data_IF_691703734403
#
_entry.id   IF_691703734403
#
_cell.length_a   1.000
_cell.length_b   1.000
_cell.length_c   1.000
_cell.angle_alpha   90.00
_cell.angle_beta   90.00
_cell.angle_gamma   90.00
#
_symmetry.space_group_name_H-M   'P 1'
#
loop_
_entity.id
_entity.type
_entity.pdbx_description
1 polymer ?
#
# COMPACT_ATOMS: atom_id res chain seq x y z
N UNK A 1 40.21 -8.13 -46.52
CA UNK A 1 39.69 -7.02 -46.05
C UNK A 1 38.76 -7.01 -46.29
N UNK A 2 37.46 -7.33 -45.49
CA UNK A 2 36.10 -7.27 -45.68
C UNK A 2 35.24 -5.85 -45.80
N UNK A 3 35.16 -5.57 -46.82
CA UNK A 3 34.33 -3.99 -47.15
C UNK A 3 32.73 -4.52 -46.32
N UNK A 4 32.99 -3.51 -44.94
CA UNK A 4 32.05 -3.92 -43.96
C UNK A 4 31.12 -3.47 -44.23
N UNK A 5 30.03 -2.73 -45.18
CA UNK A 5 29.20 -2.38 -45.57
C UNK A 5 28.01 -2.80 -46.48
N UNK A 6 27.83 -4.05 -46.19
CA UNK A 6 26.87 -5.03 -47.14
C UNK A 6 25.98 -5.59 -46.52
N UNK A 7 24.73 -5.44 -46.46
CA UNK A 7 23.75 -6.26 -46.08
C UNK A 7 23.76 -7.60 -47.01
N UNK A 8 23.68 -8.31 -46.46
CA UNK A 8 23.63 -9.28 -47.27
C UNK A 8 22.54 -9.97 -47.04
N UNK A 9 21.45 -10.10 -48.11
CA UNK A 9 20.40 -10.87 -47.52
C UNK A 9 20.21 -11.95 -47.42
N UNK A 10 19.83 -12.28 -46.43
CA UNK A 10 19.76 -13.87 -45.47
C UNK A 10 18.23 -13.76 -45.31
N UNK A 11 17.82 -15.13 -45.27
CA UNK A 11 16.25 -15.96 -45.69
C UNK A 11 15.51 -15.51 -44.57
N UNK A 12 16.47 -15.03 -43.53
CA UNK A 12 15.03 -14.82 -42.35
C UNK A 12 15.25 -13.33 -41.96
N UNK A 13 15.66 -12.55 -42.68
CA UNK A 13 16.18 -10.42 -42.65
C UNK A 13 15.12 -10.17 -44.11
N UNK A 14 13.73 -10.40 -44.03
CA UNK A 14 13.69 -9.95 -45.76
C UNK A 14 12.96 -8.11 -45.50
N UNK A 15 12.41 -7.70 -46.42
CA UNK A 15 11.95 -6.34 -46.88
C UNK A 15 11.70 -6.69 -47.98
N UNK A 16 10.35 -5.96 -47.65
CA UNK A 16 9.05 -6.60 -48.74
C UNK A 16 8.68 -5.08 -49.39
N UNK A 17 9.12 -3.72 -49.15
CA UNK A 17 8.92 -2.44 -50.01
C UNK A 17 8.90 -1.36 -49.32
N UNK A 18 8.50 -2.03 -47.64
CA UNK A 18 7.41 -1.04 -46.78
C UNK A 18 8.12 -1.47 -45.38
N UNK A 19 8.04 -2.89 -45.43
CA UNK A 19 8.56 -3.73 -43.19
C UNK A 19 9.89 -4.13 -43.82
N UNK A 20 10.65 -4.21 -42.50
CA UNK A 20 11.85 -5.17 -42.41
C UNK A 20 11.30 -6.16 -41.36
N UNK A 21 11.25 -7.36 -42.32
CA UNK A 21 11.08 -8.33 -41.07
C UNK A 21 11.86 -9.18 -40.44
N UNK A 22 11.67 -9.95 -39.83
CA UNK A 22 12.38 -10.68 -39.29
C UNK A 22 11.76 -11.95 -38.47
N UNK A 23 12.09 -13.35 -38.74
CA UNK A 23 11.35 -13.92 -38.17
C UNK A 23 11.71 -14.59 -36.99
N UNK A 24 10.93 -15.43 -36.15
CA UNK A 24 11.09 -15.96 -34.75
C UNK A 24 12.04 -15.54 -34.52
N UNK A 25 12.49 -15.80 -32.78
CA UNK A 25 13.38 -16.12 -32.53
C UNK A 25 14.67 -15.06 -32.91
N UNK A 26 14.74 -14.20 -33.77
CA UNK A 26 15.51 -13.40 -34.59
C UNK A 26 15.72 -11.88 -33.91
N UNK A 27 16.70 -11.42 -33.90
CA UNK A 27 17.02 -10.21 -32.74
C UNK A 27 18.18 -9.08 -33.43
N UNK A 28 17.09 -7.98 -33.27
CA UNK A 28 17.61 -6.79 -33.21
C UNK A 28 18.59 -6.71 -31.95
N UNK A 29 19.85 -6.19 -31.88
CA UNK A 29 21.19 -6.41 -31.45
C UNK A 29 22.21 -5.13 -31.24
N UNK A 30 22.24 -4.60 -30.16
CA UNK A 30 22.69 -3.49 -30.47
C UNK A 30 24.07 -3.54 -28.88
N UNK A 31 24.87 -2.16 -29.27
CA UNK A 31 26.30 -2.59 -28.19
C UNK A 31 26.95 -3.58 -28.68
N UNK A 32 28.06 -3.38 -27.71
CA UNK A 32 29.53 -4.80 -28.27
C UNK A 32 29.13 -6.23 -27.57
N UNK A 33 29.07 -5.72 -26.54
CA UNK A 33 27.98 -6.86 -25.90
C UNK A 33 26.88 -7.55 -25.67
N UNK A 34 25.88 -7.13 -26.97
CA UNK A 34 24.57 -7.27 -27.44
C UNK A 34 23.44 -6.99 -26.23
N UNK A 35 24.26 -5.51 -25.27
CA UNK A 35 23.48 -5.39 -24.50
C UNK A 35 22.07 -4.72 -24.59
N UNK A 36 21.62 -4.28 -25.23
CA UNK A 36 20.02 -4.60 -25.88
C UNK A 36 19.48 -4.98 -26.60
N UNK A 37 18.58 -5.82 -26.36
CA UNK A 37 17.94 -6.61 -27.67
C UNK A 37 16.28 -6.55 -27.83
N UNK A 38 15.89 -6.33 -29.35
CA UNK A 38 14.30 -6.47 -29.23
C UNK A 38 14.50 -7.42 -30.57
N UNK A 39 13.32 -8.26 -30.19
CA UNK A 39 12.63 -9.80 -30.59
C UNK A 39 11.55 -10.00 -30.36
N UNK A 40 10.76 -10.95 -31.13
CA UNK A 40 9.69 -12.23 -30.57
C UNK A 40 9.92 -13.45 -30.89
N UNK A 41 9.70 -14.21 -29.54
CA UNK A 41 9.60 -15.75 -29.42
C UNK A 41 7.93 -16.21 -29.58
N UNK A 42 7.73 -16.53 -28.19
CA UNK A 42 6.41 -16.68 -28.28
C UNK A 42 5.81 -15.33 -27.94
N UNK A 43 6.61 -14.22 -27.00
CA UNK A 43 6.35 -13.19 -26.65
C UNK A 43 7.27 -11.91 -27.21
N UNK A 44 6.43 -10.73 -27.57
CA UNK A 44 7.63 -9.77 -27.83
C UNK A 44 8.20 -9.33 -26.50
N UNK A 45 9.81 -9.13 -26.75
CA UNK A 45 10.54 -8.70 -25.52
C UNK A 45 11.51 -6.98 -26.52
N UNK A 46 11.68 -6.23 -25.59
CA UNK A 46 12.70 -5.41 -25.47
C UNK A 46 13.97 -5.47 -24.15
N UNK A 47 14.69 -6.03 -24.16
CA UNK A 47 15.40 -6.36 -23.39
C UNK A 47 17.09 -5.76 -22.85
N UNK A 48 16.93 -5.16 -21.59
CA UNK A 48 18.30 -5.27 -21.29
C UNK A 48 19.13 -6.86 -21.16
N UNK A 49 19.98 -6.99 -21.72
CA UNK A 49 20.96 -8.48 -22.06
C UNK A 49 21.79 -8.70 -21.23
N UNK A 50 22.37 -7.51 -20.21
CA UNK A 50 23.94 -7.84 -19.57
C UNK A 50 23.58 -6.88 -18.04
N UNK A 51 23.88 -8.07 -16.87
CA UNK A 51 23.95 -7.24 -16.06
C UNK A 51 24.42 -5.87 -15.76
N UNK A 52 23.98 -4.98 -14.93
CA UNK A 52 24.31 -3.55 -14.49
C UNK A 52 24.41 -2.75 -15.51
N UNK A 53 23.45 -3.05 -16.42
CA UNK A 53 22.58 -1.87 -17.36
C UNK A 53 21.40 -1.84 -17.55
N UNK A 54 20.97 -0.80 -16.99
CA UNK A 54 20.00 -0.17 -17.27
C UNK A 54 18.84 0.10 -18.98
N UNK A 55 17.86 -0.63 -18.80
CA UNK A 55 16.52 -0.18 -19.82
C UNK A 55 16.00 1.29 -19.42
N UNK A 56 16.55 2.61 -20.11
CA UNK A 56 16.09 3.25 -19.86
C UNK A 56 14.74 3.78 -20.98
N UNK A 57 13.63 4.35 -20.55
CA UNK A 57 12.78 4.47 -21.45
C UNK A 57 11.98 6.06 -21.34
N UNK A 58 13.08 7.12 -22.22
CA UNK A 58 12.68 8.53 -21.58
C UNK A 58 12.23 9.48 -23.02
N UNK A 59 11.29 9.88 -22.91
CA UNK A 59 10.36 10.92 -23.34
C UNK A 59 10.40 12.15 -23.25
N UNK A 60 9.84 13.14 -24.46
CA UNK A 60 10.31 14.57 -24.02
C UNK A 60 8.73 15.04 -23.35
N UNK A 61 7.76 14.13 -23.33
CA UNK A 61 6.36 14.14 -23.15
C UNK A 61 5.65 12.99 -21.86
N UNK A 62 4.74 12.64 -21.77
CA UNK A 62 3.94 11.91 -21.44
C UNK A 62 4.15 10.54 -21.64
N UNK A 63 4.74 9.06 -20.48
CA UNK A 63 4.66 8.01 -21.01
C UNK A 63 3.59 6.73 -20.97
N UNK A 64 3.07 6.26 -21.50
CA UNK A 64 1.77 5.43 -20.99
C UNK A 64 2.09 3.95 -21.68
N UNK A 65 1.36 3.35 -20.57
CA UNK A 65 1.44 1.39 -20.63
C UNK A 65 -0.19 1.43 -21.03
N UNK A 66 -0.34 0.99 -22.35
CA UNK A 66 -1.76 0.53 -22.35
C UNK A 66 -2.24 -0.69 -23.40
N UNK A 67 -3.45 -0.85 -22.99
CA UNK A 67 -4.15 -2.15 -23.51
C UNK A 67 -5.38 -1.62 -24.18
N UNK A 68 -5.12 -2.30 -25.68
CA UNK A 68 -5.92 -1.12 -27.07
C UNK A 68 -6.01 0.20 -26.40
N UNK A 69 -7.62 0.83 -25.92
CA UNK A 69 -7.35 1.93 -25.66
C UNK A 69 -6.78 2.70 -24.35
N UNK A 70 -7.53 1.33 -23.85
CA UNK A 70 -7.16 1.46 -22.29
C UNK A 70 -5.49 2.22 -21.49
N UNK A 71 -5.87 2.86 -20.58
CA UNK A 71 -4.55 3.10 -19.84
C UNK A 71 -4.34 2.51 -19.04
N UNK A 72 -3.43 1.79 -18.66
CA UNK A 72 -2.81 1.33 -17.19
C UNK A 72 -1.86 1.78 -16.35
N UNK A 73 -0.86 2.49 -17.03
CA UNK A 73 0.06 3.63 -16.31
C UNK A 73 0.39 4.75 -16.90
N UNK A 74 -0.02 5.79 -16.86
CA UNK A 74 0.53 6.99 -17.04
C UNK A 74 1.32 8.00 -16.68
N UNK A 75 2.56 8.16 -16.58
CA UNK A 75 3.07 9.06 -16.16
C UNK A 75 3.48 10.33 -16.76
N UNK A 76 3.07 11.48 -16.38
CA UNK A 76 3.10 12.58 -17.06
C UNK A 76 4.63 13.41 -16.59
N UNK A 77 4.78 14.48 -17.54
CA UNK A 77 6.28 15.37 -17.62
C UNK A 77 6.02 15.79 -16.80
N UNK A 78 6.75 15.98 -15.78
CA UNK A 78 6.89 17.21 -14.83
C UNK A 78 5.69 17.17 -13.41
N UNK A 79 4.74 15.62 -13.57
CA UNK A 79 3.80 15.62 -13.23
C UNK A 79 3.83 14.51 -12.09
N UNK A 80 2.40 13.84 -12.53
CA UNK A 80 1.95 12.65 -11.70
C UNK A 80 2.51 11.50 -12.42
N UNK A 81 3.26 10.12 -11.95
CA UNK A 81 2.45 8.68 -11.81
C UNK A 81 1.36 8.46 -11.35
N UNK A 82 0.27 7.57 -12.57
CA UNK A 82 -0.94 7.43 -12.15
C UNK A 82 -1.03 5.78 -12.78
N UNK A 83 -1.87 5.23 -12.26
CA UNK A 83 -2.45 3.99 -12.17
C UNK A 83 -3.65 3.71 -11.99
N UNK A 84 -3.83 2.89 -13.27
CA UNK A 84 -5.37 3.00 -13.23
C UNK A 84 -6.31 1.54 -13.50
N UNK A 85 -7.10 1.24 -13.45
CA UNK A 85 -8.26 0.13 -13.18
C UNK A 85 -9.53 0.55 -14.60
N UNK A 86 -9.80 -0.32 -15.32
CA UNK A 86 -10.37 0.33 -16.39
C UNK A 86 -10.77 1.57 -16.46
N UNK A 87 -9.74 2.27 -17.43
CA UNK A 87 -9.98 3.68 -17.50
C UNK A 87 -9.71 4.58 -16.04
N UNK A 88 -10.30 4.15 -15.23
CA UNK A 88 -10.51 4.81 -13.74
C UNK A 88 -9.39 5.03 -13.10
N UNK A 89 -8.94 6.17 -12.25
CA UNK A 89 -7.33 6.37 -11.88
C UNK A 89 -7.77 5.95 -10.27
N UNK A 90 -6.80 4.83 -10.05
CA UNK A 90 -7.09 4.62 -8.66
C UNK A 90 -6.03 4.54 -7.47
N UNK A 91 -4.51 5.43 -7.78
CA UNK A 91 -3.14 5.68 -7.51
C UNK A 91 -2.65 6.84 -7.75
N UNK A 92 -2.28 7.89 -7.50
CA UNK A 92 -1.51 8.75 -8.05
C UNK A 92 0.23 9.02 -6.96
N UNK A 93 0.90 9.76 -7.62
CA UNK A 93 1.65 10.56 -6.94
C UNK A 93 1.72 12.06 -6.71
N UNK A 94 1.76 12.53 -5.80
CA UNK A 94 0.89 14.08 -5.54
C UNK A 94 2.34 14.69 -5.06
N UNK A 95 2.36 16.38 -4.54
CA UNK A 95 3.45 17.15 -4.13
C UNK A 95 3.65 16.51 -3.09
N UNK A 96 2.71 16.21 -2.29
CA UNK A 96 3.06 15.61 -0.69
C UNK A 96 2.62 14.38 -0.71
N UNK A 97 2.74 13.08 -1.53
CA UNK A 97 2.82 11.99 -1.44
C UNK A 97 2.00 10.99 -2.55
N UNK A 98 1.31 9.97 -2.13
CA UNK A 98 0.20 9.68 -2.81
C UNK A 98 -1.14 9.77 -2.20
N UNK A 99 -2.01 9.23 -3.45
CA UNK A 99 -3.46 9.11 -3.02
C UNK A 99 -3.92 8.28 -3.83
N UNK A 100 -4.58 7.25 -3.12
CA UNK A 100 -5.45 6.19 -3.09
C UNK A 100 -7.02 6.93 -3.67
N UNK A 101 -7.25 6.60 -4.37
CA UNK A 101 -8.98 6.76 -4.62
C UNK A 101 -9.80 5.41 -4.97
N UNK A 102 -10.31 5.06 -3.68
CA UNK A 102 -11.09 4.15 -3.55
C UNK A 102 -10.40 3.57 -1.88
N UNK A 103 -10.52 2.19 -1.96
CA UNK A 103 -10.23 1.58 -0.41
C UNK A 103 -8.79 1.20 -0.87
N UNK A 104 -8.11 1.35 0.29
CA UNK A 104 -6.55 0.44 0.43
C UNK A 104 -6.74 -0.84 1.04
N UNK A 105 -6.79 -1.93 0.44
CA UNK A 105 -7.00 -3.12 1.20
C UNK A 105 -5.75 -3.79 1.60
N UNK A 106 -5.17 -4.23 2.86
CA UNK A 106 -4.38 -4.93 3.07
C UNK A 106 -5.08 -5.92 3.81
N UNK A 107 -4.11 -7.02 3.40
CA UNK A 107 -4.76 -8.52 4.20
C UNK A 107 -4.27 -8.65 5.43
N UNK A 108 -5.28 -9.66 6.00
CA UNK A 108 -4.54 -10.15 7.62
C UNK A 108 -3.44 -10.41 8.13
N UNK A 109 -3.19 -9.80 8.96
CA UNK A 109 -1.54 -9.26 9.28
C UNK A 109 -1.63 -9.68 11.02
N UNK A 110 -0.43 -9.22 11.15
CA UNK A 110 0.08 -9.28 12.48
C UNK A 110 1.75 -8.21 12.59
N UNK A 111 1.94 -7.81 14.29
CA UNK A 111 2.91 -6.97 14.35
C UNK A 111 4.15 -7.09 13.17
N UNK A 112 4.41 -8.00 12.28
CA UNK A 112 5.21 -7.95 11.33
C UNK A 112 5.04 -8.30 10.18
N UNK A 113 3.94 -8.06 9.84
CA UNK A 113 3.30 -8.21 8.08
C UNK A 113 1.95 -7.41 8.20
N UNK A 114 0.74 -7.22 7.04
CA UNK A 114 -0.35 -7.02 6.46
C UNK A 114 -0.53 -5.53 7.74
N UNK A 115 0.06 -4.72 7.60
CA UNK A 115 -0.36 -3.62 8.58
C UNK A 115 -0.06 -2.53 7.87
N UNK A 116 0.04 -1.21 8.15
CA UNK A 116 -0.57 -0.16 7.94
C UNK A 116 0.81 0.22 9.17
N UNK A 117 2.23 0.42 8.91
CA UNK A 117 3.23 0.88 9.79
C UNK A 117 3.34 2.26 10.03
N UNK A 118 3.80 3.14 11.05
CA UNK A 118 4.18 4.52 10.89
C UNK A 118 5.10 4.43 11.99
N UNK A 119 6.17 5.44 11.59
CA UNK A 119 7.47 5.87 12.61
C UNK A 119 8.17 4.84 11.96
N UNK A 120 10.05 4.84 11.91
CA UNK A 120 11.31 4.48 11.65
C UNK A 120 11.00 3.18 11.77
N UNK A 121 10.65 2.61 13.43
CA UNK A 121 10.60 1.47 14.16
C UNK A 121 9.38 0.99 14.23
N UNK A 122 8.20 1.26 13.07
CA UNK A 122 6.82 0.60 13.15
C UNK A 122 6.34 0.99 14.54
N UNK A 123 6.81 1.96 15.09
CA UNK A 123 6.11 2.43 16.33
C UNK A 123 4.84 2.07 16.68
N UNK A 124 4.01 3.02 15.70
CA UNK A 124 2.57 2.50 15.33
C UNK A 124 1.88 1.59 14.29
N UNK A 125 0.99 0.64 14.76
CA UNK A 125 0.88 -0.25 14.15
C UNK A 125 -0.95 -0.19 13.78
N UNK A 126 -1.66 -0.52 12.69
CA UNK A 126 -2.77 -0.71 12.66
C UNK A 126 -3.08 -2.12 11.58
N UNK A 127 -3.77 -2.84 12.13
CA UNK A 127 -3.88 -4.25 11.48
C UNK A 127 -5.26 -5.22 11.96
N UNK A 128 -5.46 -5.98 11.34
CA UNK A 128 -6.63 -6.90 11.80
C UNK A 128 -5.75 -8.68 11.34
N UNK A 129 -6.19 -9.09 12.65
CA UNK A 129 -4.94 -10.76 12.97
C UNK A 129 -5.86 -11.46 12.19
N UNK A 130 -7.02 -11.55 11.50
CA UNK A 130 -8.07 -12.32 11.48
C UNK A 130 -9.17 -12.61 12.50
N UNK A 131 -9.34 -11.95 13.80
CA UNK A 131 -10.40 -12.21 15.16
C UNK A 131 -10.06 -10.56 15.24
N UNK A 132 -9.41 -9.97 15.56
CA UNK A 132 -9.43 -8.62 16.18
C UNK A 132 -8.58 -7.97 15.25
N UNK A 133 -9.09 -6.54 15.97
CA UNK A 133 -8.15 -5.16 15.05
C UNK A 133 -7.49 -4.44 16.13
N UNK A 134 -6.66 -3.95 15.63
CA UNK A 134 -5.36 -2.91 16.39
C UNK A 134 -5.13 -1.87 16.43
N UNK A 135 -5.09 -0.76 17.27
CA UNK A 135 -4.12 0.46 16.72
C UNK A 135 -3.16 0.15 18.38
N UNK A 136 -1.88 -0.57 17.66
CA UNK A 136 -0.40 -1.06 18.12
C UNK A 136 -0.13 -0.09 18.77
N UNK A 137 0.15 0.81 19.58
CA UNK A 137 1.51 1.79 20.17
C UNK A 137 2.72 1.59 20.48
N UNK A 138 4.15 1.36 20.09
CA UNK A 138 4.80 0.52 20.87
C UNK A 138 6.09 1.48 21.20
N UNK A 139 5.96 2.73 21.00
CA UNK A 139 7.31 3.41 21.87
C UNK A 139 6.28 4.78 22.03
N UNK A 140 6.60 5.18 23.16
CA UNK A 140 5.90 7.05 23.39
C UNK A 140 4.46 6.87 23.98
N UNK A 141 3.74 7.66 23.66
CA UNK A 141 1.97 8.20 24.63
C UNK A 141 1.25 8.02 22.74
N UNK A 142 0.16 7.10 23.02
CA UNK A 142 -1.12 7.41 22.04
C UNK A 142 -1.94 8.19 22.85
N UNK A 143 -2.19 9.31 21.63
CA UNK A 143 -2.43 10.80 21.78
C UNK A 143 -3.97 10.14 20.76
N UNK A 144 -5.16 10.09 21.56
CA UNK A 144 -6.28 10.57 20.65
C UNK A 144 -7.26 11.96 21.50
N UNK A 145 -7.08 12.69 20.23
CA UNK A 145 -7.54 14.16 20.66
C UNK A 145 -8.22 14.64 19.03
N UNK A 146 -9.18 15.50 19.46
CA UNK A 146 -10.26 16.00 18.42
C UNK A 146 -9.20 17.68 19.13
N UNK A 147 -9.12 18.93 17.89
CA UNK A 147 -8.77 19.83 18.04
C UNK A 147 -9.86 20.92 17.91
N UNK A 148 -10.77 20.86 17.24
CA UNK A 148 -11.99 21.80 17.22
C UNK A 148 -13.03 21.84 18.58
N UNK A 149 -13.12 23.12 19.02
CA UNK A 149 -14.00 23.39 20.03
C UNK A 149 -15.85 22.97 19.38
N UNK A 150 -16.42 21.77 20.39
CA UNK A 150 -17.70 20.97 20.28
C UNK A 150 -17.48 19.72 19.10
N UNK A 151 -16.18 19.28 18.92
CA UNK A 151 -16.15 17.62 18.52
C UNK A 151 -15.79 16.83 19.66
N UNK A 152 -16.60 15.67 19.32
CA UNK A 152 -16.09 14.81 20.85
C UNK A 152 -15.18 12.83 20.39
N UNK A 153 -14.41 13.00 21.36
CA UNK A 153 -14.26 11.56 21.02
C UNK A 153 -15.35 10.10 21.47
N UNK A 154 -15.74 9.76 20.52
CA UNK A 154 -17.11 9.21 20.45
C UNK A 154 -16.27 7.50 20.51
N UNK A 155 -16.39 6.51 21.42
CA UNK A 155 -16.06 5.53 21.55
C UNK A 155 -17.59 4.83 21.91
N UNK A 156 -18.05 3.72 20.63
CA UNK A 156 -18.71 3.23 20.28
C UNK A 156 -19.13 1.53 20.54
N UNK A 157 -19.35 0.82 21.23
CA UNK A 157 -19.99 -0.51 21.58
C UNK A 157 -21.00 -1.34 21.61
N UNK A 158 -21.58 -2.31 20.85
CA UNK A 158 -22.89 -2.80 20.82
C UNK A 158 -23.12 -3.32 21.92
N UNK A 159 -22.08 -3.77 22.94
CA UNK A 159 -21.98 -4.66 23.74
C UNK A 159 -21.12 -3.72 25.06
N UNK A 160 -20.12 -3.97 25.48
CA UNK A 160 -18.84 -3.70 26.51
C UNK A 160 -18.25 -2.46 26.28
N UNK A 161 -17.37 -1.56 26.77
CA UNK A 161 -16.52 -0.60 26.54
C UNK A 161 -15.91 -0.87 27.94
N UNK A 162 -14.63 -1.31 27.99
CA UNK A 162 -13.36 -1.83 28.80
C UNK A 162 -12.55 -1.02 28.54
N UNK A 163 -11.95 -0.14 29.57
CA UNK A 163 -10.95 0.04 30.03
C UNK A 163 -9.42 -0.74 31.03
N UNK A 164 -8.73 -1.29 30.48
CA UNK A 164 -7.82 -2.03 31.27
C UNK A 164 -5.98 -1.27 31.30
N UNK A 165 -5.57 -1.70 32.25
CA UNK A 165 -4.61 -1.14 32.63
C UNK A 165 -3.51 -2.61 33.01
N UNK A 166 -1.82 -2.32 33.06
CA UNK A 166 -1.17 -3.25 33.28
C UNK A 166 -1.38 -4.60 33.12
N UNK A 167 -1.30 -4.58 31.60
CA UNK A 167 -1.94 -6.21 31.17
C UNK A 167 -2.82 -6.93 31.89
N UNK A 168 -3.83 -6.02 31.92
CA UNK A 168 -5.02 -6.90 31.30
C UNK A 168 -5.94 -7.14 33.21
N UNK A 169 -5.72 -5.67 34.19
CA UNK A 169 -6.56 -5.12 35.08
C UNK A 169 -6.98 -4.18 34.47
N UNK A 170 -8.63 -4.75 35.15
CA UNK A 170 -9.85 -3.85 35.15
C UNK A 170 -9.61 -2.26 35.74
N UNK A 171 -10.10 -1.46 35.19
CA UNK A 171 -9.91 0.13 35.49
C UNK A 171 -11.11 0.61 35.31
N UNK A 172 -11.93 0.48 34.12
CA UNK A 172 -13.14 0.79 33.98
C UNK A 172 -14.16 -0.20 32.94
N UNK A 173 -15.30 -0.69 33.56
CA UNK A 173 -16.08 -1.02 32.92
C UNK A 173 -17.75 -0.20 32.13
N UNK A 174 -18.22 -0.36 31.20
CA UNK A 174 -19.18 -0.01 30.86
C UNK A 174 -20.06 -0.79 29.89
N UNK A 175 -21.07 -1.16 30.82
CA UNK A 175 -21.43 -2.90 30.50
C UNK A 175 -23.15 -2.32 29.33
N UNK A 176 -22.95 -2.64 28.73
CA UNK A 176 -24.22 -3.02 27.84
C UNK A 176 -25.28 -3.08 28.67
N UNK A 177 -26.51 -2.25 28.37
CA UNK A 177 -27.50 -2.34 29.44
C UNK A 177 -27.49 -2.57 31.24
N UNK A 178 -26.18 -2.18 31.11
CA UNK A 178 -25.76 -2.60 32.88
C UNK A 178 -25.31 -1.08 33.41
N UNK A 179 -24.40 -1.62 34.30
CA UNK A 179 -23.71 -0.43 35.23
C UNK A 179 -22.28 0.00 34.34
N UNK A 180 -22.28 1.40 35.17
CA UNK A 180 -20.42 1.85 34.82
C UNK A 180 -19.66 1.72 36.35
N UNK A 181 -18.82 0.61 35.67
CA UNK A 181 -17.89 -0.03 36.90
C UNK A 181 -16.65 0.58 36.88
N UNK A 182 -16.00 1.19 38.77
CA UNK A 182 -14.68 1.76 38.42
C UNK A 182 -14.26 0.78 39.44
N UNK A 183 -12.89 -0.03 38.99
CA UNK A 183 -11.95 -0.77 39.54
C UNK A 183 -10.60 0.04 40.42
N UNK A 184 -10.31 -0.61 41.42
CA UNK A 184 -9.28 -0.25 41.83
C UNK A 184 -8.13 -2.16 42.45
N UNK A 185 -6.98 -2.30 41.37
CA UNK A 185 -6.55 -3.44 41.73
C UNK A 185 -7.28 -5.19 41.18
N UNK A 186 -7.83 -4.87 40.47
CA UNK A 186 -9.41 -5.75 39.98
C UNK A 186 -10.25 -5.53 40.74
N UNK A 187 -10.35 -4.74 41.93
CA UNK A 187 -11.62 -4.93 43.21
C UNK A 187 -12.56 -3.53 42.74
N UNK A 188 -13.39 -4.09 42.54
CA UNK A 188 -14.78 -3.07 42.31
C UNK A 188 -14.99 -2.42 43.11
N UNK A 189 -15.04 -0.89 43.29
CA UNK A 189 -15.38 -0.12 44.26
C UNK A 189 -16.32 0.86 44.07
N UNK A 190 -16.74 0.94 42.71
CA UNK A 190 -17.89 2.13 42.47
C UNK A 190 -19.20 1.17 41.52
N UNK A 191 -20.02 1.38 41.55
CA UNK A 191 -20.80 1.21 40.49
C UNK A 191 -21.79 2.11 40.50
N UNK A 192 -22.62 2.19 39.33
CA UNK A 192 -24.17 2.63 39.07
C UNK A 192 -25.14 1.75 38.45
N UNK A 193 -26.02 1.96 39.67
CA UNK A 193 -27.34 0.91 39.68
C UNK A 193 -28.75 1.73 38.98
N UNK A 194 -29.72 1.31 39.08
CA UNK A 194 -31.14 2.13 38.29
C UNK A 194 -31.71 3.06 39.50
N UNK A 195 -30.72 2.76 40.70
CA UNK A 195 -31.72 3.63 41.85
C UNK A 195 -30.35 4.58 42.13
N UNK A 196 -29.59 4.26 41.52
CA UNK A 196 -28.38 5.78 42.19
C UNK A 196 -26.84 5.16 42.15
N UNK A 197 -25.94 4.79 42.76
CA UNK A 197 -24.92 3.85 43.09
C UNK A 197 -24.56 3.52 44.06
N UNK A 198 -23.84 2.77 44.26
CA UNK A 198 -23.00 1.39 45.31
C UNK A 198 -21.42 1.99 44.89
N UNK A 199 -21.21 1.44 46.81
CA UNK A 199 -19.83 2.03 46.77
C UNK A 199 -19.64 1.05 47.85
N UNK A 200 -18.52 0.07 47.16
CA UNK A 200 -17.50 -0.69 47.90
C UNK A 200 -16.47 -0.09 49.35
N UNK A 201 -16.61 -0.15 50.22
CA UNK A 201 -15.32 0.30 51.73
C UNK A 201 -15.81 1.19 52.21
N UNK A 202 -15.01 2.25 52.75
CA UNK A 202 -15.35 3.48 53.39
C UNK A 202 -15.58 4.86 52.34
N UNK A 203 -15.88 5.51 52.70
CA UNK A 203 -16.66 6.70 52.15
C UNK A 203 -15.59 7.46 52.59
N UNK A 204 -14.42 8.22 52.85
CA UNK A 204 -13.59 9.14 53.55
C UNK A 204 -13.82 10.74 53.36
#
# INVERSE_FOLDING_TARGET
SGTANTLEAESTLTYDGTNLDLGDAKKIRLGASQDLQIYHDTESYIKSATASVNLILETAHDAYIKHGTETMIKCTGDGAVELYYDNSKTFETISAGVRVTGNMSIADGSTSSGKVALGTGDDLNLYHNGTDSYVENKTGDLYLSTTNSGDDIILYSLDDIQLQVQSGEDAIKCIGNGAVELYHDNSKKFETTSTGASITGVLD
#
